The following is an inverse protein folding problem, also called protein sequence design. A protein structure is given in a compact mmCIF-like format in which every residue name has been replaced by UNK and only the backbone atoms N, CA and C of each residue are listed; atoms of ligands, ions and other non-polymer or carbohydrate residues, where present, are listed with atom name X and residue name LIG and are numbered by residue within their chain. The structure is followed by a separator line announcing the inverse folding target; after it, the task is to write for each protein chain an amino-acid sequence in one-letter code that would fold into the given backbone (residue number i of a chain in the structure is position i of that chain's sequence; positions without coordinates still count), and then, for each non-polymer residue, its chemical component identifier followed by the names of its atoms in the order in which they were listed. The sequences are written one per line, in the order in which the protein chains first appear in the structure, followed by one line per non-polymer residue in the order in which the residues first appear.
data_IF_066711579612
#
_entry.id   IF_066711579612
#
_cell.length_a   1.000
_cell.length_b   1.000
_cell.length_c   1.000
_cell.angle_alpha   90.00
_cell.angle_beta   90.00
_cell.angle_gamma   90.00
#
_symmetry.space_group_name_H-M   'P 1'
#
loop_
_entity.id
_entity.type
_entity.pdbx_description
1 polymer ?
#
# COMPACT_ATOMS: atom_id res chain seq x y z
N UNK A 1 -15.25 -30.83 -0.64
CA UNK A 1 -15.67 -30.22 -0.17
C UNK A 1 -14.84 -28.50 0.20
N UNK A 2 -14.97 -27.81 -0.50
CA UNK A 2 -14.49 -26.57 -0.87
C UNK A 2 -15.21 -25.23 -1.45
N UNK A 3 -16.54 -25.11 -0.50
CA UNK A 3 -17.48 -24.72 -1.10
C UNK A 3 -17.30 -23.43 0.09
N UNK A 4 -16.90 -23.37 1.04
CA UNK A 4 -17.29 -21.96 2.30
C UNK A 4 -16.35 -21.42 2.63
N UNK A 5 -15.53 -20.82 1.34
CA UNK A 5 -14.13 -20.13 1.44
C UNK A 5 -15.12 -18.64 0.65
N UNK A 6 -15.98 -18.30 0.42
CA UNK A 6 -16.69 -17.14 -0.05
C UNK A 6 -17.67 -16.17 0.53
N UNK A 7 -17.97 -16.73 1.66
CA UNK A 7 -19.31 -16.25 2.59
C UNK A 7 -18.84 -14.80 3.77
N UNK A 8 -17.94 -14.00 2.99
CA UNK A 8 -16.95 -12.87 3.66
C UNK A 8 -16.89 -11.96 2.64
N UNK A 9 -16.85 -11.86 1.45
CA UNK A 9 -16.93 -11.25 0.35
C UNK A 9 -17.29 -9.99 0.56
N UNK A 10 -17.28 -9.16 1.04
CA UNK A 10 -17.49 -7.44 2.03
C UNK A 10 -18.16 -7.17 0.33
N UNK A 11 -19.34 -6.34 -0.19
CA UNK A 11 -19.64 -6.72 -1.50
C UNK A 11 -18.81 -5.20 -1.71
N UNK A 12 -18.39 -4.89 -3.03
CA UNK A 12 -17.20 -4.40 -3.86
C UNK A 12 -17.32 -3.09 -3.46
N UNK A 13 -18.74 -2.80 -3.36
CA UNK A 13 -19.11 -0.71 -3.16
C UNK A 13 -19.20 -0.42 -2.04
N UNK A 14 -19.19 -1.67 -0.71
CA UNK A 14 -18.62 -1.17 0.79
C UNK A 14 -17.22 -1.42 0.70
N UNK A 15 -16.78 -2.17 0.46
CA UNK A 15 -15.05 -2.17 0.33
C UNK A 15 -14.23 -0.71 -0.20
N UNK A 16 -14.86 -0.55 -1.53
CA UNK A 16 -14.63 1.21 -1.77
C UNK A 16 -14.98 2.28 -0.57
N UNK A 17 -16.29 1.89 -0.39
CA UNK A 17 -16.67 3.57 0.38
C UNK A 17 -15.63 3.72 1.95
N UNK A 18 -15.12 2.24 2.20
CA UNK A 18 -14.23 1.97 3.15
C UNK A 18 -13.09 2.61 3.10
N UNK A 19 -12.78 2.09 1.46
CA UNK A 19 -11.03 2.58 1.21
C UNK A 19 -11.08 4.35 1.16
N UNK A 20 -11.99 4.39 0.66
CA UNK A 20 -12.40 6.14 0.48
C UNK A 20 -12.34 6.68 1.98
N UNK A 21 -13.04 6.33 2.46
CA UNK A 21 -13.23 6.75 3.82
C UNK A 21 -11.92 7.21 4.47
N UNK A 22 -11.18 5.80 4.72
CA UNK A 22 -9.84 5.69 5.22
C UNK A 22 -8.76 6.25 4.71
N UNK A 23 -8.90 6.70 3.15
CA UNK A 23 -7.95 7.84 2.94
C UNK A 23 -7.88 8.90 3.12
N UNK A 24 -9.05 9.71 3.54
CA UNK A 24 -9.34 11.46 3.60
C UNK A 24 -7.98 11.09 4.82
N UNK A 25 -7.71 10.48 6.08
CA UNK A 25 -6.82 11.01 7.53
C UNK A 25 -5.98 10.50 6.46
N UNK A 26 -4.90 10.01 5.62
CA UNK A 26 -3.30 10.40 4.99
C UNK A 26 -3.12 11.34 4.15
N UNK A 27 -4.53 11.79 3.48
CA UNK A 27 -5.04 12.46 3.02
C UNK A 27 -4.41 14.46 3.40
N UNK A 28 -5.12 14.28 4.42
CA UNK A 28 -5.37 15.73 5.24
C UNK A 28 -3.52 15.85 5.99
N UNK A 29 -3.05 14.46 6.48
CA UNK A 29 -1.52 14.49 6.96
C UNK A 29 -0.61 14.85 5.79
N UNK A 30 -1.03 14.84 4.80
CA UNK A 30 -0.49 15.18 3.65
C UNK A 30 -0.33 16.75 2.86
N UNK A 31 -1.71 17.21 3.28
CA UNK A 31 -2.39 18.44 2.84
C UNK A 31 -1.11 19.41 3.93
N UNK A 32 -1.67 18.85 5.27
CA UNK A 32 -1.49 19.57 6.58
C UNK A 32 0.28 19.36 6.39
N UNK A 33 0.65 18.60 6.12
CA UNK A 33 2.34 18.48 6.53
C UNK A 33 2.84 18.30 8.04
N UNK A 34 1.50 17.30 8.55
CA UNK A 34 1.48 16.73 9.85
C UNK A 34 0.84 15.64 9.69
N UNK A 35 1.28 14.75 11.36
CA UNK A 35 0.60 13.84 11.50
C UNK A 35 -0.43 13.95 12.46
N UNK A 36 -0.94 15.50 13.22
CA UNK A 36 -2.05 15.49 13.99
C UNK A 36 -3.16 15.25 13.54
N UNK A 37 -3.49 14.27 14.22
CA UNK A 37 -4.64 13.62 13.97
C UNK A 37 -5.75 14.55 14.32
N UNK A 38 -6.55 15.42 13.24
CA UNK A 38 -7.72 16.12 13.75
C UNK A 38 -8.84 15.33 13.95
N UNK A 39 -8.91 13.76 13.88
CA UNK A 39 -9.92 13.36 14.06
C UNK A 39 -9.89 12.41 15.09
N UNK A 40 -10.34 12.57 15.95
CA UNK A 40 -10.07 11.09 17.80
C UNK A 40 -10.83 10.50 16.95
N UNK A 41 -10.70 9.42 16.80
CA UNK A 41 -12.11 8.24 17.20
C UNK A 41 -12.10 7.89 18.80
N UNK A 42 -12.81 7.74 18.87
CA UNK A 42 -13.12 7.88 20.65
C UNK A 42 -12.57 6.30 20.92
N UNK A 43 -12.45 5.33 20.50
CA UNK A 43 -11.71 3.93 21.01
C UNK A 43 -10.42 3.94 20.42
N UNK A 44 -9.71 5.11 19.45
CA UNK A 44 -8.10 4.82 20.19
C UNK A 44 -7.41 5.19 20.67
N UNK A 45 -7.71 4.34 22.12
CA UNK A 45 -6.96 4.83 22.65
C UNK A 45 -5.56 5.41 22.73
N UNK A 46 -5.20 6.57 23.24
CA UNK A 46 -4.01 7.83 22.93
C UNK A 46 -3.18 6.51 22.93
N UNK A 47 -2.22 6.42 21.66
CA UNK A 47 -1.29 5.66 21.27
C UNK A 47 -0.11 5.84 22.49
N UNK A 48 0.20 4.95 23.61
CA UNK A 48 1.00 5.06 24.80
C UNK A 48 2.35 5.24 24.07
N UNK A 49 2.91 6.30 24.22
CA UNK A 49 4.71 6.65 23.84
C UNK A 49 5.15 5.40 24.39
N UNK A 50 6.48 4.91 24.27
CA UNK A 50 6.96 3.51 24.73
C UNK A 50 7.01 3.85 26.02
N UNK A 51 6.24 2.77 26.86
CA UNK A 51 6.69 2.91 27.88
C UNK A 51 7.56 1.59 28.29
N UNK A 52 9.23 1.91 28.38
CA UNK A 52 9.76 1.22 27.77
C UNK A 52 11.36 1.48 28.63
N UNK A 53 11.80 0.67 28.67
CA UNK A 53 13.20 1.32 29.22
C UNK A 53 13.89 2.04 28.37
N UNK A 54 13.99 3.20 28.50
CA UNK A 54 14.86 4.37 28.03
C UNK A 54 15.78 3.99 27.08
N UNK A 55 16.56 2.64 27.18
CA UNK A 55 17.50 2.27 25.72
C UNK A 55 16.58 1.47 24.87
N UNK A 56 15.30 0.93 24.97
CA UNK A 56 14.62 0.47 23.69
C UNK A 56 13.77 1.55 23.04
N UNK A 57 13.52 2.74 23.67
CA UNK A 57 13.21 4.19 23.24
C UNK A 57 14.60 4.65 22.44
N UNK A 58 15.80 4.74 22.55
CA UNK A 58 16.60 5.18 21.34
C UNK A 58 16.52 4.07 20.36
N UNK A 59 16.82 2.89 20.55
CA UNK A 59 16.42 1.85 19.51
C UNK A 59 15.42 1.92 18.33
N UNK A 60 14.44 2.22 18.78
CA UNK A 60 12.94 2.21 18.21
C UNK A 60 13.07 3.44 17.35
N UNK A 61 13.43 4.53 17.55
CA UNK A 61 13.98 5.57 17.37
C UNK A 61 15.19 6.04 16.49
N UNK A 62 15.86 5.22 16.19
CA UNK A 62 16.72 4.93 14.84
C UNK A 62 16.31 3.55 14.12
N UNK A 63 15.94 2.97 14.17
CA UNK A 63 15.13 2.13 13.78
C UNK A 63 13.55 2.31 12.86
N UNK A 64 12.93 3.21 13.42
CA UNK A 64 12.22 4.03 13.02
C UNK A 64 12.48 5.52 12.91
N UNK A 65 13.68 5.41 12.05
CA UNK A 65 14.31 7.18 11.09
C UNK A 65 12.71 7.40 10.87
N UNK A 66 12.17 6.27 9.35
CA UNK A 66 11.45 6.43 8.87
C UNK A 66 9.62 6.96 9.15
N UNK A 67 9.60 6.84 10.68
CA UNK A 67 8.52 7.20 11.05
C UNK A 67 8.26 9.07 11.49
N UNK A 68 9.86 9.61 11.69
CA UNK A 68 9.58 11.23 11.65
C UNK A 68 9.67 11.78 10.17
N UNK A 69 9.54 10.96 9.15
CA UNK A 69 9.41 11.57 7.83
C UNK A 69 8.23 12.30 7.76
N UNK A 70 8.44 13.82 7.77
CA UNK A 70 7.11 14.01 7.01
C UNK A 70 6.04 13.57 6.28
N UNK A 71 5.40 13.84 6.52
CA UNK A 71 4.14 12.93 5.44
C UNK A 71 3.99 13.39 4.25
N UNK A 72 4.65 14.39 3.58
CA UNK A 72 4.74 15.08 2.00
C UNK A 72 6.22 14.04 2.08
N UNK A 73 6.70 13.93 2.51
CA UNK A 73 7.98 12.88 1.88
C UNK A 73 7.78 11.67 1.85
N UNK A 74 6.80 10.94 3.16
CA UNK A 74 6.29 9.81 2.82
C UNK A 74 5.51 9.79 2.04
N UNK A 75 4.68 10.43 1.89
CA UNK A 75 4.18 10.43 -0.27
C UNK A 75 5.01 10.52 -1.28
N UNK A 76 6.18 11.30 -1.19
CA UNK A 76 6.91 11.10 -2.38
C UNK A 76 7.83 9.99 -2.48
N UNK A 77 7.95 9.48 -1.36
CA UNK A 77 8.58 7.65 -1.29
C UNK A 77 7.81 6.96 -1.70
N UNK A 78 6.13 6.78 -1.64
CA UNK A 78 5.39 6.35 -1.73
C UNK A 78 4.93 6.63 -3.74
N UNK A 79 5.27 7.43 -4.51
CA UNK A 79 4.80 7.67 -5.91
C UNK A 79 6.76 7.51 -6.20
N UNK A 80 7.36 7.49 -5.64
CA UNK A 80 9.10 6.74 -6.18
C UNK A 80 8.43 5.37 -6.46
N UNK A 81 8.39 4.60 -5.40
CA UNK A 81 8.13 3.67 -5.62
C UNK A 81 7.19 2.53 -6.65
N UNK A 82 5.90 3.71 -6.50
CA UNK A 82 5.12 3.15 -7.63
C UNK A 82 5.81 3.78 -9.07
N UNK A 83 6.46 4.71 -9.62
CA UNK A 83 7.24 5.01 -10.49
C UNK A 83 8.43 3.50 -11.05
N UNK A 84 9.00 3.51 -10.01
CA UNK A 84 10.39 2.23 -10.25
C UNK A 84 9.29 0.43 -10.64
N UNK A 85 8.10 0.94 -9.79
CA UNK A 85 7.57 -0.73 -10.01
C UNK A 85 7.02 -0.43 -11.45
N UNK A 86 6.31 0.66 -12.00
CA UNK A 86 6.16 0.85 -13.47
C UNK A 86 7.23 0.85 -14.28
N UNK A 87 8.62 1.19 -14.32
CA UNK A 87 9.47 1.58 -14.92
C UNK A 87 10.48 -0.14 -14.84
N UNK A 88 9.83 -1.04 -13.68
CA UNK A 88 10.57 -2.37 -13.68
C UNK A 88 9.41 -3.03 -14.45
N UNK A 89 9.92 -4.51 -14.08
CA UNK A 89 9.25 -6.10 -14.41
C UNK A 89 8.22 -6.64 -13.25
N UNK A 90 8.39 -5.39 -12.21
CA UNK A 90 7.79 -6.26 -11.13
C UNK A 90 6.20 -5.85 -10.73
N UNK A 91 5.71 -5.23 -12.07
CA UNK A 91 4.32 -4.90 -12.02
C UNK A 91 3.25 -5.73 -11.36
N UNK A 92 3.67 -7.01 -11.89
CA UNK A 92 2.62 -7.98 -11.01
C UNK A 92 2.94 -9.03 -9.87
N UNK A 93 4.38 -8.26 -9.26
CA UNK A 93 4.36 -8.79 -7.78
C UNK A 93 3.89 -7.56 -6.76
N UNK A 94 3.74 -6.31 -6.76
CA UNK A 94 3.33 -5.42 -6.01
C UNK A 94 1.90 -4.46 -6.23
N UNK A 95 1.23 -5.02 -7.27
CA UNK A 95 -0.02 -4.04 -7.30
C UNK A 95 -0.96 -4.93 -6.29
N UNK A 96 -0.97 -4.43 -4.83
CA UNK A 96 -2.10 -4.95 -4.40
C UNK A 96 -3.18 -4.52 -4.21
N UNK A 97 -4.32 -6.10 -4.27
CA UNK A 97 -5.79 -5.29 -4.00
C UNK A 97 -6.50 -3.97 -3.61
N UNK A 98 -7.24 -3.81 -3.63
CA UNK A 98 -8.03 -2.48 -3.05
C UNK A 98 -7.82 -2.86 -1.76
N UNK A 99 -8.63 -4.21 -1.81
CA UNK A 99 -8.87 -4.40 0.00
C UNK A 99 -7.71 -4.99 0.73
N UNK A 100 -6.32 -4.82 0.05
CA UNK A 100 -5.19 -5.09 0.74
C UNK A 100 -4.90 -3.38 1.50
N UNK A 101 -4.64 -2.94 0.35
CA UNK A 101 -4.50 -1.29 0.87
C UNK A 101 -5.72 -1.03 1.91
N UNK A 102 -6.74 -1.23 1.75
CA UNK A 102 -8.05 -0.50 2.96
C UNK A 102 -7.55 -1.21 4.34
N UNK A 103 -6.97 -2.74 4.12
CA UNK A 103 -6.76 -3.15 5.18
C UNK A 103 -5.68 -3.21 5.90
N UNK A 104 -4.51 -2.35 5.20
CA UNK A 104 -3.55 -1.67 5.60
C UNK A 104 -3.73 -0.13 6.32
N UNK A 105 -4.56 0.66 5.38
CA UNK A 105 -5.33 2.18 5.99
C UNK A 105 -5.78 1.60 7.53
N UNK A 106 -6.57 0.28 7.59
CA UNK A 106 -7.28 0.04 8.96
C UNK A 106 -6.47 -0.15 10.01
N UNK A 107 -5.15 -1.44 9.69
CA UNK A 107 -4.32 -1.22 10.82
C UNK A 107 -3.60 -0.43 10.79
N UNK A 108 -2.95 0.51 10.63
CA UNK A 108 -2.46 1.92 10.73
C UNK A 108 -2.98 2.66 11.69
N UNK A 109 -4.69 2.50 11.02
CA UNK A 109 -5.55 3.59 11.80
C UNK A 109 -5.66 2.98 13.28
N UNK A 110 -5.73 2.01 13.52
CA UNK A 110 -5.87 1.00 15.04
C UNK A 110 -4.66 1.28 15.79
N UNK A 111 -3.34 0.77 15.04
CA UNK A 111 -1.66 0.35 15.62
C UNK A 111 -1.64 2.11 15.25
N UNK A 112 -1.88 3.09 15.34
CA UNK A 112 -1.94 4.82 15.07
C UNK A 112 -0.74 4.79 14.60
N UNK A 113 -0.13 4.10 13.76
CA UNK A 113 1.27 4.72 12.87
C UNK A 113 0.22 4.86 11.29
N UNK A 114 1.05 6.47 11.48
CA UNK A 114 0.21 7.12 10.08
C UNK A 114 1.09 7.10 8.98
N UNK A 115 2.30 6.83 9.26
CA UNK A 115 3.44 7.04 8.00
C UNK A 115 3.19 5.97 6.64
N UNK A 116 2.71 4.72 7.29
CA UNK A 116 2.96 3.70 6.05
C UNK A 116 1.35 4.10 4.85
N UNK A 117 0.06 4.23 5.40
CA UNK A 117 -0.89 5.00 5.08
C UNK A 117 -0.32 5.67 3.84
N UNK A 118 -0.07 6.77 4.24
CA UNK A 118 0.52 8.00 3.60
C UNK A 118 1.69 7.71 1.93
N UNK A 119 2.44 6.30 2.60
CA UNK A 119 3.32 5.77 1.24
C UNK A 119 2.23 5.24 0.53
N UNK A 120 1.34 4.57 1.10
CA UNK A 120 0.41 3.45 0.15
C UNK A 120 -0.42 4.81 -0.63
N UNK A 121 -0.78 5.72 -0.08
CA UNK A 121 -1.21 6.90 -0.60
C UNK A 121 -0.57 7.18 -1.89
N UNK A 122 0.29 7.93 -1.66
CA UNK A 122 1.31 8.15 -2.69
C UNK A 122 1.84 6.98 -4.03
N UNK A 123 2.21 5.76 -3.15
CA UNK A 123 1.92 4.72 -4.19
C UNK A 123 0.50 4.71 -5.41
N UNK A 124 -0.86 4.89 -4.78
CA UNK A 124 -1.81 4.49 -5.04
C UNK A 124 -2.53 5.67 -6.30
N UNK A 125 -2.26 6.82 -5.68
CA UNK A 125 -2.74 7.98 -6.70
C UNK A 125 -1.57 8.58 -7.53
N UNK A 126 -0.33 7.99 -7.73
CA UNK A 126 0.43 8.71 -8.56
C UNK A 126 0.18 7.64 -10.12
N UNK A 127 -0.30 6.56 -10.03
CA UNK A 127 -0.30 5.49 -10.87
C UNK A 127 -0.52 6.17 -12.46
N UNK A 128 -1.46 6.68 -12.62
CA UNK A 128 -2.06 8.07 -13.61
C UNK A 128 -0.98 8.91 -13.46
N UNK A 129 -1.03 9.72 -12.89
CA UNK A 129 0.57 10.68 -13.31
C UNK A 129 2.24 9.71 -13.87
N UNK A 130 1.94 9.20 -13.55
CA UNK A 130 3.44 8.52 -13.98
C UNK A 130 3.34 8.07 -15.75
N UNK A 131 1.86 7.62 -15.96
CA UNK A 131 1.14 6.71 -17.05
C UNK A 131 1.52 8.10 -17.97
N UNK A 132 1.07 9.42 -17.53
CA UNK A 132 0.87 10.31 -18.60
C UNK A 132 2.18 11.07 -19.24
N UNK A 133 3.43 10.80 -17.95
CA UNK A 133 4.75 11.07 -18.10
C UNK A 133 5.41 9.95 -18.78
N UNK A 134 4.57 9.04 -19.84
CA UNK A 134 5.33 7.84 -20.03
C UNK A 134 6.36 6.68 -19.57
N UNK A 135 6.12 6.73 -18.43
CA UNK A 135 6.65 5.62 -17.58
C UNK A 135 5.80 4.39 -17.82
N UNK A 136 6.91 3.85 -18.49
CA UNK A 136 6.61 1.99 -19.03
C UNK A 136 7.29 1.19 -18.87
N UNK A 137 7.12 0.08 -18.99
CA UNK A 137 8.10 -1.08 -18.84
C UNK A 137 8.62 -1.27 -19.92
N UNK A 138 9.83 -0.91 -20.23
CA UNK A 138 11.41 -1.71 -21.62
C UNK A 138 10.62 -2.77 -21.82
N UNK A 139 9.64 -2.51 -22.99
CA UNK A 139 9.31 -3.88 -24.12
C UNK A 139 10.85 -4.61 -24.86
N UNK A 140 10.79 -5.70 -23.92
CA UNK A 140 11.69 -6.51 -24.87
C UNK A 140 12.75 -6.59 -23.85
N UNK A 141 13.44 -6.72 -23.09
CA UNK A 141 14.37 -7.41 -22.11
C UNK A 141 13.61 -8.73 -21.59
N UNK A 142 14.93 -9.82 -21.88
CA UNK A 142 14.64 -10.93 -21.20
C UNK A 142 14.61 -10.95 -19.57
N UNK A 143 13.81 -11.19 -19.16
CA UNK A 143 14.51 -11.31 -18.14
C UNK A 143 15.09 -12.60 -17.26
N UNK A 144 16.51 -11.92 -16.35
CA UNK A 144 16.85 -13.14 -16.12
C UNK A 144 16.52 -14.10 -15.15
N UNK A 145 15.93 -13.38 -14.19
CA UNK A 145 14.51 -14.02 -13.31
C UNK A 145 13.79 -15.17 -13.78
N UNK A 146 14.05 -16.08 -14.25
CA UNK A 146 13.08 -17.21 -14.59
C UNK A 146 12.29 -18.02 -13.09
N UNK A 147 11.13 -16.68 -12.68
CA UNK A 147 10.15 -17.33 -12.04
C UNK A 147 10.11 -18.51 -12.56
N UNK A 148 10.66 -20.18 -11.31
CA UNK A 148 10.16 -20.91 -11.28
C UNK A 148 8.84 -21.79 -10.59
N UNK A 149 7.54 -20.90 -11.17
CA UNK A 149 6.54 -20.80 -10.99
C UNK A 149 5.83 -22.16 -10.37
N UNK A 150 5.86 -22.79 -9.12
CA UNK A 150 5.41 -24.49 -9.46
C UNK A 150 4.09 -24.76 -10.72
N UNK A 151 4.04 -25.59 -11.12
CA UNK A 151 3.09 -25.84 -12.11
C UNK A 151 1.42 -25.65 -12.38
N UNK A 152 0.77 -25.49 -11.45
CA UNK A 152 -0.32 -24.88 -11.02
C UNK A 152 -0.64 -23.28 -11.45
N UNK A 153 0.32 -22.65 -11.41
CA UNK A 153 0.57 -20.83 -11.18
C UNK A 153 0.66 -21.33 -12.79
N UNK A 154 1.03 -21.74 -13.73
CA UNK A 154 1.28 -21.66 -15.06
C UNK A 154 0.08 -21.86 -15.76
N UNK A 155 -1.15 -23.12 -15.22
CA UNK A 155 -2.12 -23.27 -16.08
C UNK A 155 -3.12 -22.15 -16.16
N UNK A 156 -3.05 -20.98 -14.80
CA UNK A 156 -3.72 -20.07 -14.87
C UNK A 156 -3.55 -19.14 -16.01
N UNK A 157 -2.28 -18.80 -16.10
CA UNK A 157 -2.10 -17.59 -16.93
C UNK A 157 -1.89 -17.87 -17.87
N UNK A 158 -1.61 -19.44 -18.71
CA UNK A 158 -2.48 -19.55 -20.23
C UNK A 158 -4.09 -19.40 -20.20
N UNK A 159 -4.44 -19.38 -19.49
CA UNK A 159 -6.22 -19.90 -19.57
C UNK A 159 -6.71 -18.41 -19.73
N UNK A 160 -6.04 -16.99 -19.27
CA UNK A 160 -6.36 -15.87 -19.53
C UNK A 160 -5.54 -15.41 -20.86
N UNK A 161 -5.31 -15.85 -21.74
CA UNK A 161 -4.86 -15.09 -23.01
C UNK A 161 -6.46 -15.64 -23.57
N UNK A 162 -7.24 -14.47 -23.75
CA UNK A 162 -8.05 -14.81 -25.28
C UNK A 162 -7.15 -14.78 -26.21
N UNK A 163 -7.72 -15.47 -27.07
CA UNK A 163 -7.37 -16.02 -28.80
C UNK A 163 -7.88 -14.35 -29.23
N UNK A 164 -6.92 -13.77 -29.80
CA UNK A 164 -7.08 -12.42 -30.61
C UNK A 164 -7.40 -12.95 -31.71
N UNK A 165 -8.71 -13.77 -32.50
CA UNK A 165 -8.53 -12.82 -33.70
C UNK A 165 -9.55 -11.88 -34.63
#
# INVERSE_FOLDING_TARGET
SCEAADAYVLPKRWARRVYVLSSINPVLAVLWNDYTCHIRMPFVTKAHGPRGPANIAKTYNTLFYFARFKPRVAFTIGSMLRALQMTTAFQFVFDPVAGVGTGLNLICLFAGSRWPAVIVLGWAVTKQFWTILGARAPSGVPFPIQLSLPGRARSWLLRERPDNR
#
